data_IF_348396574259
#
_entry.id   IF_348396574259
#
_cell.length_a   1.000
_cell.length_b   1.000
_cell.length_c   1.000
_cell.angle_alpha   90.00
_cell.angle_beta   90.00
_cell.angle_gamma   90.00
#
_symmetry.space_group_name_H-M   'P 1'
#
loop_
_entity.id
_entity.type
_entity.pdbx_description
1 polymer ?
#
# COMPACT_ATOMS: atom_id res chain seq x y z
N UNK A 1 -2.23 -13.32 -68.84
CA UNK A 1 -2.99 -12.59 -68.65
C UNK A 1 -4.83 -12.26 -68.88
N UNK A 2 -5.42 -11.96 -67.94
CA UNK A 2 -5.55 -11.17 -66.74
C UNK A 2 -6.04 -12.03 -65.63
N UNK A 3 -6.16 -11.38 -64.21
CA UNK A 3 -6.61 -11.75 -63.04
C UNK A 3 -8.02 -10.70 -62.67
N UNK A 4 -9.04 -12.18 -62.29
CA UNK A 4 -10.02 -11.73 -61.70
C UNK A 4 -10.97 -13.29 -60.89
N UNK A 5 -11.04 -13.99 -59.75
CA UNK A 5 -11.79 -13.08 -58.20
C UNK A 5 -10.93 -13.30 -57.03
N UNK A 6 -9.82 -12.93 -56.72
CA UNK A 6 -9.47 -13.04 -55.00
C UNK A 6 -10.41 -11.98 -54.07
N UNK A 7 -12.01 -11.92 -54.41
CA UNK A 7 -12.58 -11.51 -53.47
C UNK A 7 -13.53 -12.36 -52.66
N UNK A 8 -13.56 -12.36 -51.66
CA UNK A 8 -14.41 -13.03 -50.79
C UNK A 8 -13.63 -13.89 -49.58
N UNK A 9 -13.22 -13.73 -48.47
CA UNK A 9 -13.19 -14.63 -47.51
C UNK A 9 -11.91 -13.61 -46.89
N UNK A 10 -11.27 -12.12 -46.95
CA UNK A 10 -10.85 -11.74 -45.75
C UNK A 10 -11.16 -11.43 -44.97
N UNK A 11 -11.30 -12.30 -43.85
CA UNK A 11 -12.03 -11.92 -42.52
C UNK A 11 -11.11 -11.03 -41.70
N UNK A 12 -11.05 -10.09 -41.89
CA UNK A 12 -10.29 -8.88 -40.86
C UNK A 12 -9.76 -9.56 -39.08
N UNK A 13 -9.02 -10.30 -39.03
CA UNK A 13 -8.73 -10.64 -37.57
C UNK A 13 -8.73 -9.92 -36.84
N UNK A 14 -9.24 -9.19 -35.66
CA UNK A 14 -9.36 -7.32 -35.14
C UNK A 14 -7.80 -8.10 -33.96
N UNK A 15 -6.70 -7.23 -34.20
CA UNK A 15 -5.36 -7.36 -34.34
C UNK A 15 -5.32 -6.98 -32.51
N UNK A 16 -4.43 -7.99 -31.95
CA UNK A 16 -3.81 -8.51 -30.30
C UNK A 16 -4.03 -6.98 -29.63
N UNK A 17 -3.59 -5.88 -30.55
CA UNK A 17 -3.24 -4.09 -30.06
C UNK A 17 -4.71 -3.87 -29.48
N UNK A 18 -5.70 -4.42 -30.15
CA UNK A 18 -6.76 -3.06 -29.22
C UNK A 18 -7.62 -4.05 -28.35
N UNK A 19 -7.17 -5.57 -27.77
CA UNK A 19 -7.58 -5.50 -27.08
C UNK A 19 -6.79 -4.94 -25.54
N UNK A 20 -5.65 -4.44 -25.72
CA UNK A 20 -5.17 -3.57 -24.65
C UNK A 20 -5.16 -2.54 -24.49
N UNK A 21 -5.90 -1.94 -25.57
CA UNK A 21 -6.42 -0.43 -25.10
C UNK A 21 -7.83 -0.47 -24.69
N UNK A 22 -8.23 -1.68 -24.30
CA UNK A 22 -9.37 -1.74 -23.64
C UNK A 22 -9.27 -1.94 -21.83
N UNK A 23 -8.24 -2.44 -21.71
CA UNK A 23 -8.18 -2.72 -20.45
C UNK A 23 -7.79 -1.52 -19.39
N UNK A 24 -7.81 -0.42 -19.56
CA UNK A 24 -7.34 0.63 -18.78
C UNK A 24 -8.42 1.07 -19.05
N UNK A 25 -9.57 1.09 -18.30
CA UNK A 25 -11.02 1.84 -17.64
C UNK A 25 -10.54 2.54 -16.68
N UNK A 26 -10.61 3.42 -16.25
CA UNK A 26 -10.54 4.12 -14.83
C UNK A 26 -11.55 3.16 -13.80
N UNK A 27 -10.90 2.13 -12.64
CA UNK A 27 -12.40 1.51 -12.46
C UNK A 27 -12.76 2.37 -11.21
N UNK A 28 -13.91 3.17 -11.33
CA UNK A 28 -15.15 4.05 -10.69
C UNK A 28 -14.14 5.07 -9.69
N UNK A 29 -14.77 5.46 -9.02
CA UNK A 29 -14.49 6.25 -7.75
C UNK A 29 -13.72 5.79 -6.79
N UNK A 30 -12.93 5.92 -6.24
CA UNK A 30 -11.83 5.37 -5.05
C UNK A 30 -12.51 4.81 -4.35
N UNK A 31 -13.49 5.71 -3.49
CA UNK A 31 -14.27 5.24 -2.54
C UNK A 31 -15.08 4.32 -2.13
N UNK A 32 -16.20 4.19 -3.10
CA UNK A 32 -16.72 2.71 -3.36
C UNK A 32 -15.99 1.58 -3.50
N UNK A 33 -14.70 1.76 -4.43
CA UNK A 33 -13.87 0.53 -4.24
C UNK A 33 -12.95 0.44 -2.82
N UNK A 34 -12.70 1.28 -1.69
CA UNK A 34 -12.33 0.96 -0.78
C UNK A 34 -13.60 0.66 0.52
N UNK A 35 -14.48 1.00 0.11
CA UNK A 35 -15.67 0.64 1.32
C UNK A 35 -16.12 -1.15 0.29
N UNK A 36 -15.55 -1.71 -0.48
CA UNK A 36 -16.13 -2.80 -0.89
C UNK A 36 -15.17 -3.85 -0.16
N UNK A 37 -13.66 -3.32 -0.65
CA UNK A 37 -12.34 -3.44 0.19
C UNK A 37 -12.49 -3.85 2.01
N UNK A 38 -13.08 -2.71 2.92
CA UNK A 38 -13.59 -2.84 4.12
C UNK A 38 -14.59 -3.78 4.07
N UNK A 39 -16.03 -3.91 3.66
CA UNK A 39 -16.90 -4.92 3.63
C UNK A 39 -16.36 -6.24 3.53
N UNK A 40 -15.35 -6.53 2.91
CA UNK A 40 -14.95 -7.93 2.45
C UNK A 40 -14.06 -8.44 3.93
N UNK A 41 -12.81 -7.58 4.29
CA UNK A 41 -12.55 -7.36 5.48
C UNK A 41 -13.07 -7.59 6.29
N UNK A 42 -14.13 -7.00 6.70
CA UNK A 42 -15.32 -7.88 8.13
C UNK A 42 -15.37 -8.63 7.91
N UNK A 43 -15.93 -9.00 6.70
CA UNK A 43 -16.80 -11.13 6.71
C UNK A 43 -15.45 -11.76 6.90
N UNK A 44 -13.91 -11.44 6.70
CA UNK A 44 -13.16 -12.19 7.38
C UNK A 44 -12.53 -12.34 8.49
N UNK A 45 -12.90 -10.95 8.83
CA UNK A 45 -12.77 -10.74 10.70
C UNK A 45 -13.56 -11.80 11.22
N UNK A 46 -15.11 -11.34 10.81
CA UNK A 46 -16.04 -12.34 11.20
C UNK A 46 -15.86 -13.72 11.28
N UNK A 47 -15.43 -14.64 10.28
CA UNK A 47 -14.85 -15.60 10.16
C UNK A 47 -13.77 -15.94 10.94
N UNK A 48 -12.59 -15.59 11.03
CA UNK A 48 -12.01 -15.33 12.53
C UNK A 48 -12.16 -15.27 13.76
N UNK A 49 -13.17 -14.64 14.04
CA UNK A 49 -13.35 -15.10 14.99
C UNK A 49 -14.59 -16.05 15.65
N UNK A 50 -15.03 -16.73 14.28
CA UNK A 50 -16.13 -17.73 14.94
C UNK A 50 -15.10 -19.27 15.04
N UNK A 51 -13.89 -18.93 14.27
CA UNK A 51 -12.93 -20.10 14.27
C UNK A 51 -12.18 -20.01 15.86
N UNK A 52 -11.90 -18.82 16.04
CA UNK A 52 -11.16 -18.92 17.63
C UNK A 52 -12.46 -19.10 18.17
N UNK A 53 -13.53 -19.31 17.98
CA UNK A 53 -14.47 -19.51 19.34
C UNK A 53 -14.48 -20.40 19.34
N UNK A 54 -14.35 -21.77 17.89
CA UNK A 54 -14.15 -23.00 17.76
C UNK A 54 -13.18 -23.70 18.54
N UNK A 55 -11.66 -22.98 18.10
CA UNK A 55 -10.62 -23.69 18.91
C UNK A 55 -10.68 -23.31 20.31
N UNK A 56 -11.46 -22.13 20.95
CA UNK A 56 -11.35 -22.12 22.51
C UNK A 56 -12.13 -23.23 22.97
N UNK A 57 -13.34 -23.44 22.23
CA UNK A 57 -14.20 -24.53 22.55
C UNK A 57 -13.36 -26.03 22.70
N UNK A 58 -12.60 -26.46 21.66
CA UNK A 58 -11.92 -27.28 21.70
C UNK A 58 -10.43 -27.45 22.40
N UNK A 59 -9.98 -26.16 22.56
CA UNK A 59 -8.83 -26.05 24.15
C UNK A 59 -9.65 -26.76 25.03
N UNK A 60 -10.59 -26.49 25.62
CA UNK A 60 -11.14 -26.50 26.66
C UNK A 60 -11.61 -28.14 26.91
N UNK A 61 -12.02 -28.33 25.75
CA UNK A 61 -12.70 -30.01 25.57
C UNK A 61 -11.13 -30.43 25.78
N UNK A 62 -10.24 -30.80 25.48
CA UNK A 62 -9.16 -31.66 25.33
C UNK A 62 -8.69 -31.28 26.79
N UNK A 63 -8.55 -30.37 27.21
CA UNK A 63 -7.77 -29.73 28.58
C UNK A 63 -8.81 -30.56 29.62
N UNK A 64 -10.23 -30.69 29.65
CA UNK A 64 -10.79 -31.88 30.65
C UNK A 64 -10.28 -33.22 29.91
N UNK A 65 -10.38 -33.80 28.85
CA UNK A 65 -10.22 -35.26 28.35
C UNK A 65 -8.69 -35.47 29.32
N UNK A 66 -7.49 -34.42 29.16
CA UNK A 66 -6.35 -34.61 29.72
C UNK A 66 -6.82 -34.52 31.23
N UNK A 67 -7.15 -33.88 31.77
CA UNK A 67 -7.60 -34.06 33.16
C UNK A 67 -8.02 -35.99 33.73
N UNK A 68 -9.07 -36.42 32.78
CA UNK A 68 -9.46 -37.75 33.17
C UNK A 68 -8.59 -38.42 32.79
N UNK A 69 -7.69 -38.23 31.68
CA UNK A 69 -6.47 -39.48 31.62
C UNK A 69 -5.48 -39.05 32.69
N UNK A 70 -5.28 -38.66 32.98
CA UNK A 70 -4.31 -38.58 34.22
C UNK A 70 -4.78 -38.83 35.39
N UNK A 71 -6.23 -38.38 35.63
CA UNK A 71 -7.15 -39.27 36.69
C UNK A 71 -6.96 -40.66 36.90
N UNK A 72 -6.98 -41.11 35.71
CA UNK A 72 -7.48 -42.44 35.16
C UNK A 72 -5.81 -43.48 35.17
N UNK A 73 -4.75 -42.67 35.76
CA UNK A 73 -3.27 -42.79 35.16
C UNK A 73 -2.96 -43.28 33.82
N UNK A 74 -3.21 -42.72 32.98
CA UNK A 74 -3.15 -42.92 31.53
C UNK A 74 -2.32 -41.74 31.06
N UNK A 75 -1.04 -42.39 31.18
CA UNK A 75 -0.15 -41.59 30.98
C UNK A 75 0.48 -41.34 29.67
N UNK A 76 -0.13 -42.00 28.52
CA UNK A 76 -0.04 -42.27 27.24
C UNK A 76 -0.75 -41.40 26.47
N UNK A 77 -2.37 -41.39 26.71
CA UNK A 77 -3.04 -40.53 26.55
C UNK A 77 -3.32 -39.30 27.23
N UNK A 78 -3.30 -39.03 27.96
CA UNK A 78 -2.45 -37.59 28.55
C UNK A 78 -1.45 -37.10 27.86
N UNK A 79 -0.45 -37.67 27.73
CA UNK A 79 0.50 -37.48 26.92
C UNK A 79 0.58 -37.11 25.32
N UNK A 80 -0.45 -37.25 24.46
CA UNK A 80 -0.69 -37.70 23.30
C UNK A 80 -1.51 -36.32 23.35
N UNK A 81 -2.98 -36.17 23.78
CA UNK A 81 -3.56 -35.11 24.12
C UNK A 81 -2.77 -33.61 24.28
N UNK A 82 -2.04 -33.80 25.27
CA UNK A 82 -1.39 -33.02 25.21
C UNK A 82 -0.47 -32.09 24.25
N UNK A 83 -0.04 -32.82 23.12
CA UNK A 83 0.81 -32.91 22.10
C UNK A 83 0.06 -32.10 21.19
N UNK A 84 -1.35 -32.22 21.06
CA UNK A 84 -2.46 -31.78 20.44
C UNK A 84 -2.93 -30.59 20.69
N UNK A 85 -3.47 -30.82 22.00
CA UNK A 85 -3.68 -29.23 22.90
C UNK A 85 -2.54 -28.27 22.24
N UNK A 86 -1.81 -28.59 22.77
CA UNK A 86 -0.07 -27.38 22.04
C UNK A 86 -0.39 -27.18 21.41
N UNK A 87 -0.77 -27.68 19.80
CA UNK A 87 -0.99 -27.44 18.56
C UNK A 87 -2.27 -26.87 18.11
N UNK A 88 -3.56 -26.93 18.76
CA UNK A 88 -4.07 -26.20 19.00
C UNK A 88 -4.23 -24.90 19.34
N UNK A 89 -2.86 -24.47 20.66
CA UNK A 89 -3.10 -23.33 20.69
C UNK A 89 -1.84 -22.53 19.90
N UNK A 90 -1.45 -23.10 19.17
CA UNK A 90 -0.54 -23.03 18.52
C UNK A 90 -0.97 -22.33 17.04
N UNK A 91 -2.25 -22.86 16.75
CA UNK A 91 -2.90 -22.37 15.82
C UNK A 91 -3.98 -21.24 15.95
N UNK A 92 -4.90 -21.47 17.48
CA UNK A 92 -5.40 -20.19 17.77
C UNK A 92 -4.72 -19.06 18.07
N UNK A 93 -3.17 -19.23 18.44
CA UNK A 93 -2.39 -17.51 18.46
C UNK A 93 -2.22 -17.61 17.22
N UNK A 94 -2.13 -18.12 16.00
CA UNK A 94 -1.71 -17.59 14.58
C UNK A 94 -2.96 -16.94 14.44
N UNK A 95 -3.82 -17.48 14.01
CA UNK A 95 -5.34 -16.74 13.48
C UNK A 95 -5.70 -15.92 14.69
N UNK A 96 -5.47 -15.92 16.06
CA UNK A 96 -5.90 -14.79 16.62
C UNK A 96 -4.74 -13.08 16.06
N UNK A 97 -3.69 -13.98 16.08
CA UNK A 97 -2.70 -12.36 15.42
C UNK A 97 -3.19 -12.04 14.07
N UNK A 98 -3.72 -13.14 13.25
CA UNK A 98 -4.28 -12.77 11.75
C UNK A 98 -5.49 -11.54 11.66
N UNK A 99 -6.56 -11.85 12.73
CA UNK A 99 -7.64 -11.16 13.03
C UNK A 99 -6.84 -10.15 13.34
N UNK A 100 -6.26 -9.76 14.44
CA UNK A 100 -5.97 -8.63 14.93
C UNK A 100 -5.30 -7.54 13.49
N UNK A 101 -4.65 -8.06 12.87
CA UNK A 101 -3.60 -7.61 11.77
C UNK A 101 -5.19 -7.23 10.25
N UNK A 102 -5.84 -7.94 10.25
CA UNK A 102 -6.83 -7.54 9.48
C UNK A 102 -7.74 -6.51 10.24
N UNK A 103 -8.21 -6.61 11.46
CA UNK A 103 -8.69 -5.00 12.04
C UNK A 103 -7.66 -3.79 11.76
N UNK A 104 -6.48 -4.10 12.06
CA UNK A 104 -5.43 -2.61 11.70
C UNK A 104 -5.57 -2.24 9.94
N UNK A 105 -5.88 -3.14 9.13
CA UNK A 105 -6.36 -3.00 7.66
C UNK A 105 -6.83 -1.97 7.93
N UNK A 106 -8.82 -2.92 8.21
CA UNK A 106 -9.94 -2.07 7.78
C UNK A 106 -9.88 -0.66 8.61
N UNK A 107 -8.91 -0.69 9.67
CA UNK A 107 -9.31 0.75 10.15
C UNK A 107 -8.45 1.79 9.37
N UNK A 108 -7.06 1.35 9.13
CA UNK A 108 -6.76 2.19 7.96
C UNK A 108 -7.21 2.76 6.86
N UNK A 109 -7.95 2.04 5.85
CA UNK A 109 -8.88 1.94 5.16
C UNK A 109 -9.96 2.67 5.30
N UNK A 110 -10.48 2.73 6.46
CA UNK A 110 -11.93 3.34 6.83
C UNK A 110 -11.52 4.81 7.10
N UNK A 111 -10.10 4.78 7.72
CA UNK A 111 -9.30 6.43 7.88
C UNK A 111 -9.69 7.20 6.74
N UNK A 112 -9.00 6.58 5.52
CA UNK A 112 -8.96 7.15 4.29
C UNK A 112 -9.86 8.45 4.06
N UNK A 113 -9.51 9.66 3.88
CA UNK A 113 -10.56 10.61 3.58
C UNK A 113 -10.38 11.04 2.24
N UNK A 114 -8.91 11.50 2.17
CA UNK A 114 -8.17 12.32 0.95
C UNK A 114 -7.31 11.22 0.30
N UNK A 115 -7.20 11.78 -1.21
CA UNK A 115 -6.19 11.09 -2.17
C UNK A 115 -4.71 11.37 -1.44
N UNK A 116 -4.09 12.09 -1.11
CA UNK A 116 -2.99 12.46 -0.65
C UNK A 116 -3.29 11.40 0.51
N UNK A 117 -3.65 10.98 1.02
CA UNK A 117 -4.09 10.05 2.64
C UNK A 117 -3.58 8.48 2.16
N UNK A 118 -3.72 8.37 0.89
CA UNK A 118 -4.08 7.13 0.29
C UNK A 118 -3.19 6.13 -0.23
N UNK A 119 -2.13 6.84 -0.19
CA UNK A 119 -0.64 6.48 -0.22
C UNK A 119 -0.26 5.97 0.88
N UNK A 120 -0.05 6.50 2.09
CA UNK A 120 0.48 6.88 3.83
C UNK A 120 -0.60 5.54 4.22
N UNK A 121 -1.27 5.24 4.02
CA UNK A 121 -2.46 4.44 4.71
C UNK A 121 -2.47 3.06 3.52
N UNK A 122 -2.22 2.75 2.73
CA UNK A 122 -2.20 1.83 1.99
C UNK A 122 -1.02 0.96 1.78
N UNK A 123 -0.32 1.51 1.25
CA UNK A 123 1.45 0.57 0.96
C UNK A 123 1.72 -0.40 2.85
N UNK A 124 1.69 0.08 3.89
CA UNK A 124 1.34 -0.32 5.44
C UNK A 124 0.15 -1.50 5.03
N UNK A 125 -1.05 -1.46 4.63
CA UNK A 125 -1.93 -1.71 4.48
C UNK A 125 -1.82 -3.33 3.72
N UNK A 126 -1.21 -3.39 2.77
CA UNK A 126 -0.73 -4.38 1.52
C UNK A 126 -0.07 -5.03 2.24
N UNK A 127 1.36 -4.63 3.01
CA UNK A 127 2.13 -4.96 3.01
C UNK A 127 2.02 -6.57 4.82
N UNK A 128 0.57 -5.58 5.52
CA UNK A 128 0.43 -6.61 6.49
C UNK A 128 -0.31 -7.40 5.71
N UNK A 129 -0.92 -7.28 4.58
CA UNK A 129 -1.76 -8.01 3.78
C UNK A 129 -1.19 -9.62 3.29
N UNK A 130 -0.10 -9.32 2.59
CA UNK A 130 0.63 -10.28 2.10
C UNK A 130 1.58 -11.02 3.08
N UNK A 131 1.77 -10.32 4.60
CA UNK A 131 2.37 -10.89 5.53
C UNK A 131 1.07 -11.99 6.17
N UNK A 132 -0.22 -11.80 6.49
CA UNK A 132 -1.44 -12.62 6.68
C UNK A 132 -1.64 -13.70 5.42
N UNK A 133 -1.60 -14.10 4.44
CA UNK A 133 -1.70 -15.29 3.29
C UNK A 133 -0.63 -15.81 3.44
N UNK A 134 0.68 -15.87 3.95
CA UNK A 134 1.30 -16.69 4.56
C UNK A 134 0.90 -17.71 5.55
N UNK A 135 0.89 -16.58 6.67
CA UNK A 135 0.08 -17.41 8.20
C UNK A 135 -1.57 -18.03 7.86
N UNK A 136 -1.95 -17.56 7.04
CA UNK A 136 -3.64 -18.29 7.07
C UNK A 136 -3.82 -19.37 6.12
N UNK A 137 -2.69 -19.41 4.60
CA UNK A 137 -2.97 -20.30 3.52
C UNK A 137 -2.70 -21.64 4.16
N UNK A 138 -2.41 -22.08 5.39
CA UNK A 138 -2.15 -23.48 5.85
C UNK A 138 -3.34 -23.69 6.55
N UNK A 139 -3.96 -23.12 7.88
CA UNK A 139 -5.24 -23.07 8.09
C UNK A 139 -6.61 -22.40 7.84
N UNK A 140 -6.43 -21.86 6.69
CA UNK A 140 -7.86 -20.96 5.76
C UNK A 140 -7.67 -21.19 4.70
N UNK A 141 -7.69 -21.70 3.41
CA UNK A 141 -7.70 -21.46 2.10
C UNK A 141 -8.56 -21.02 1.57
N UNK A 142 -9.96 -20.43 2.02
CA UNK A 142 -10.52 -19.70 1.34
C UNK A 142 -10.20 -18.42 1.96
N UNK A 143 -9.48 -17.61 2.79
CA UNK A 143 -9.30 -16.75 3.56
C UNK A 143 -7.92 -16.24 2.74
N UNK A 144 -7.00 -17.34 2.21
CA UNK A 144 -5.85 -16.99 1.31
C UNK A 144 -6.36 -16.72 -0.07
N UNK A 145 -7.38 -16.78 -0.71
CA UNK A 145 -7.99 -16.95 -2.05
C UNK A 145 -8.07 -15.07 -1.90
N UNK A 146 -9.07 -15.07 -1.19
CA UNK A 146 -9.93 -13.71 -0.65
C UNK A 146 -8.99 -12.45 -0.35
N UNK A 147 -7.99 -13.00 0.83
CA UNK A 147 -6.92 -11.93 0.75
C UNK A 147 -6.02 -11.56 -0.11
N UNK A 148 -5.75 -12.63 -1.39
CA UNK A 148 -5.01 -12.65 -2.61
C UNK A 148 -5.71 -11.39 -3.07
N UNK A 149 -7.33 -11.51 -3.20
CA UNK A 149 -7.58 -11.01 -3.95
C UNK A 149 -7.95 -9.36 -3.73
N UNK A 150 -8.11 -9.37 -2.23
CA UNK A 150 -7.85 -8.07 -1.93
C UNK A 150 -6.62 -7.22 -1.39
N UNK A 151 -5.30 -7.92 -1.91
CA UNK A 151 -4.17 -7.78 -1.78
C UNK A 151 -4.40 -6.69 -3.26
N UNK A 152 -4.77 -7.50 -4.36
CA UNK A 152 -4.67 -6.91 -5.72
C UNK A 152 -5.00 -5.93 -5.74
N UNK A 153 -6.74 -5.75 -5.04
CA UNK A 153 -7.54 -5.08 -4.98
C UNK A 153 -6.81 -3.37 -4.63
N UNK A 154 -6.05 -3.93 -3.45
CA UNK A 154 -5.59 -2.75 -2.72
C UNK A 154 -4.10 -2.25 -3.89
N UNK A 155 -3.74 -2.77 -4.51
CA UNK A 155 -2.43 -2.34 -5.25
C UNK A 155 -3.33 -1.89 -6.50
N UNK A 156 -3.96 -2.14 -6.99
CA UNK A 156 -4.78 -1.47 -8.25
C UNK A 156 -5.76 -0.18 -7.36
N UNK A 157 -5.61 0.02 -6.71
CA UNK A 157 -6.39 1.43 -5.46
C UNK A 157 -4.82 2.38 -5.40
N UNK A 158 -3.54 1.68 -5.10
CA UNK A 158 -2.48 2.25 -5.42
C UNK A 158 -2.01 2.57 -6.49
N UNK A 159 -2.12 2.08 -7.76
CA UNK A 159 -1.80 2.84 -8.70
C UNK A 159 -2.59 3.32 -9.38
N UNK A 160 -3.50 3.33 -8.69
CA UNK A 160 -4.86 4.16 -10.06
C UNK A 160 -4.54 5.63 -9.26
N UNK A 161 -4.56 5.69 -7.69
CA UNK A 161 -3.58 6.86 -6.87
C UNK A 161 -2.79 7.30 -7.83
N UNK A 162 -1.90 6.74 -8.23
CA UNK A 162 -0.34 7.18 -9.07
C UNK A 162 -0.75 7.68 -10.82
N UNK A 163 -1.71 7.17 -11.26
CA UNK A 163 -2.63 6.94 -12.55
C UNK A 163 -2.93 8.77 -13.23
N UNK A 164 -1.61 8.58 -14.36
CA UNK A 164 -2.00 9.66 -15.41
C UNK A 164 -2.86 10.41 -15.58
N UNK A 165 -2.41 11.92 -15.09
CA UNK A 165 -2.77 12.98 -15.99
C UNK A 165 -3.17 14.07 -14.42
N UNK A 166 -2.53 14.36 -13.31
CA UNK A 166 -2.67 14.78 -12.52
C UNK A 166 -1.48 15.48 -11.50
N UNK A 167 -0.18 15.32 -11.93
CA UNK A 167 0.25 16.11 -11.53
C UNK A 167 0.28 17.18 -13.18
N UNK A 168 -0.66 17.47 -12.81
CA UNK A 168 -0.73 19.32 -12.74
C UNK A 168 -1.32 19.23 -11.50
N UNK A 169 0.27 20.00 -11.41
CA UNK A 169 0.38 21.54 -10.48
C UNK A 169 -0.48 21.83 -11.64
N UNK A 170 -1.58 22.06 -11.35
CA UNK A 170 -2.15 23.53 -10.98
C UNK A 170 -1.63 23.80 -10.25
N UNK A 171 -1.03 25.61 -10.80
CA UNK A 171 -0.26 26.38 -9.86
C UNK A 171 -1.65 27.05 -8.68
N UNK A 172 -1.96 25.87 -7.81
CA UNK A 172 -1.96 26.41 -6.41
C UNK A 172 -0.32 27.21 -6.09
N UNK A 173 -0.22 27.95 -7.06
CA UNK A 173 0.65 29.75 -6.70
C UNK A 173 -0.48 30.10 -5.75
N UNK A 174 -0.05 29.31 -4.34
CA UNK A 174 -0.97 29.86 -3.39
C UNK A 174 -0.05 31.17 -2.95
N UNK A 175 -0.21 32.73 -2.89
CA UNK A 175 0.13 33.75 -2.13
C UNK A 175 1.32 33.85 -1.96
N UNK A 176 1.24 33.01 -0.41
CA UNK A 176 2.14 32.46 0.32
C UNK A 176 3.03 31.61 0.21
N UNK A 177 2.78 30.44 -0.97
CA UNK A 177 4.36 30.00 -1.50
C UNK A 177 5.27 31.29 -2.50
N UNK A 178 4.46 31.97 -2.87
CA UNK A 178 5.04 33.01 -3.67
C UNK A 178 5.82 34.04 -2.77
N UNK A 179 5.75 33.99 -1.53
CA UNK A 179 6.07 35.30 -0.58
C UNK A 179 6.94 34.22 -0.22
N UNK A 180 7.25 33.24 0.24
CA UNK A 180 7.98 32.63 1.14
C UNK A 180 9.41 32.15 0.00
N UNK A 181 8.96 32.02 -1.28
CA UNK A 181 10.34 31.90 -2.39
C UNK A 181 10.87 32.78 -2.68
N UNK A 182 10.22 34.25 -2.53
CA UNK A 182 10.62 35.50 -2.41
C UNK A 182 11.59 35.67 -1.08
N UNK A 183 10.88 35.66 0.12
CA UNK A 183 11.41 36.25 1.40
C UNK A 183 12.99 35.09 1.22
N UNK A 184 12.97 33.70 0.71
CA UNK A 184 14.39 32.26 0.61
C UNK A 184 15.30 33.30 -0.47
N UNK A 185 14.57 34.09 -1.69
CA UNK A 185 15.56 34.49 -2.89
C UNK A 185 16.39 35.98 -1.83
N UNK A 186 15.64 37.20 -1.90
CA UNK A 186 16.42 37.55 -0.69
C UNK A 186 17.34 37.20 0.67
N UNK A 187 17.04 35.97 1.21
CA UNK A 187 17.68 35.39 2.35
C UNK A 187 19.35 35.05 1.72
N UNK A 188 19.19 34.50 0.22
CA UNK A 188 19.86 33.85 -0.41
C UNK A 188 20.85 34.94 -1.00
N UNK A 189 20.12 35.87 -1.90
CA UNK A 189 21.20 36.91 -2.09
C UNK A 189 21.89 38.08 -1.40
N UNK A 190 21.14 37.96 0.29
CA UNK A 190 21.85 38.73 0.95
C UNK A 190 22.63 37.74 2.01
N UNK A 191 22.87 36.60 1.52
CA UNK A 191 24.26 35.66 1.97
C UNK A 191 25.12 35.79 0.86
N UNK A 192 25.31 35.68 -0.23
CA UNK A 192 25.68 35.94 -1.15
C UNK A 192 26.77 36.97 -1.28
N UNK A 193 25.99 38.57 -1.23
CA UNK A 193 26.70 39.80 -0.39
C UNK A 193 27.65 39.53 -0.05
N UNK A 194 27.71 38.87 1.64
CA UNK A 194 28.13 38.27 2.78
C UNK A 194 29.51 37.59 2.40
N UNK A 195 29.32 36.53 1.09
CA UNK A 195 29.98 35.60 1.13
C UNK A 195 31.61 35.97 0.02
N UNK A 196 31.15 37.52 -1.07
CA UNK A 196 31.91 37.52 -1.70
C UNK A 196 32.85 39.12 -1.02
N UNK A 197 34.53 38.20 -0.64
CA UNK A 197 35.61 39.01 0.00
C UNK A 197 35.82 40.42 -0.48
N UNK A 198 35.76 41.36 -0.26
CA UNK A 198 36.15 42.53 -0.70
C UNK A 198 37.13 42.67 -1.29
N UNK A 199 37.45 43.03 -2.82
CA UNK A 199 38.36 43.23 -3.69
C UNK A 199 39.21 44.45 -3.03
N UNK A 200 40.50 43.76 -2.54
CA UNK A 200 41.28 44.48 -2.03
C UNK A 200 41.67 46.08 -2.55
N UNK A 201 41.13 47.25 -1.99
CA UNK A 201 41.70 48.59 -2.63
C UNK A 201 42.92 48.78 -3.02
N UNK A 202 42.99 48.94 -4.56
CA UNK A 202 44.17 49.11 -5.27
C UNK A 202 45.22 50.50 -4.52
N UNK A 203 45.82 50.19 -3.58
CA UNK A 203 46.43 50.87 -2.72
C UNK A 203 47.73 51.76 -3.39
N UNK A 204 48.00 52.90 -3.99
CA UNK A 204 48.79 53.26 -4.70
C UNK A 204 49.23 53.31 -6.06
N UNK A 205 49.44 53.93 -7.39
CA UNK A 205 50.05 54.62 -7.73
C UNK A 205 48.83 55.43 -8.88
N UNK A 206 49.75 56.54 -9.24
CA UNK A 206 49.19 58.15 -9.21
C UNK A 206 48.46 58.25 -10.61
N UNK A 207 47.78 59.08 -10.91
CA UNK A 207 47.13 59.78 -12.42
C UNK A 207 48.58 60.32 -13.00
N UNK A 208 48.54 60.00 -13.86
CA UNK A 208 49.30 60.82 -14.63
C UNK A 208 48.01 61.54 -16.07
N UNK A 209 47.89 62.65 -16.15
CA UNK A 209 47.00 63.69 -16.92
C UNK A 209 47.72 63.30 -18.42
N UNK A 210 46.53 63.38 -19.11
CA UNK A 210 46.80 64.00 -20.42
C UNK A 210 45.50 64.78 -20.67
N UNK A 211 46.20 66.41 -20.56
CA UNK A 211 45.12 66.99 -21.04
C UNK A 211 45.35 67.68 -22.74
N UNK A 212 45.00 67.38 -23.86
CA UNK A 212 45.25 67.41 -25.25
C UNK A 212 44.82 69.22 -25.37
N UNK A 213 45.60 69.49 -26.45
CA UNK A 213 45.84 70.89 -27.36
C UNK A 213 45.69 72.06 -26.70
N UNK A 214 46.69 72.96 -26.58
CA UNK A 214 46.61 74.11 -27.72
C UNK A 214 48.37 74.66 -27.50
#
# INVERSE_FOLDING_TARGET
MPSFDKTWAQQETPGITEKIRGAVKPEGPLKPRIQNAVNKLQVQISKLDLMLAKLKDRDAHMFGQIVTAMQHHDTNASRSLSVELAEVRKVKKTLGNARMSLEQVRLRLTTIHDLGETMVAIGPAMSTMKGLQSSLGRFMPEADSELNSMTQTLGGLMTDSIGEGSFNIEEQSNEETARILEEASVVATQQIGDKFPSVPAAAGMPAESSSSYE
#
